data_IF_752357651566
#
_entry.id   IF_752357651566
#
_cell.length_a   1.000
_cell.length_b   1.000
_cell.length_c   1.000
_cell.angle_alpha   90.00
_cell.angle_beta   90.00
_cell.angle_gamma   90.00
#
_symmetry.space_group_name_H-M   'P 1'
#
loop_
_entity.id
_entity.type
_entity.pdbx_description
1 polymer ?
#
# COMPACT_ATOMS: atom_id res chain seq x y z
N UNK A 1 13.52 -26.02 -3.33
CA UNK A 1 12.11 -25.53 -3.54
C UNK A 1 12.49 -24.36 -3.64
N UNK A 2 11.95 -23.83 -5.27
CA UNK A 2 12.03 -22.36 -5.30
C UNK A 2 10.53 -21.51 -5.12
N UNK A 3 11.18 -20.83 -4.09
CA UNK A 3 9.97 -19.78 -3.53
C UNK A 3 10.01 -19.06 -2.67
N UNK A 4 11.20 -18.80 -2.25
CA UNK A 4 11.29 -17.97 -1.17
C UNK A 4 10.48 -16.50 -1.13
N UNK A 5 8.83 -16.71 -0.31
CA UNK A 5 8.52 -15.24 0.03
C UNK A 5 9.08 -15.03 1.13
N UNK A 6 9.74 -13.84 0.31
CA UNK A 6 10.21 -12.91 1.32
C UNK A 6 9.02 -13.01 2.63
N UNK A 7 8.94 -12.94 3.45
CA UNK A 7 8.33 -13.17 5.00
C UNK A 7 9.00 -11.34 5.13
N UNK A 8 9.67 -10.56 4.78
CA UNK A 8 9.73 -9.18 5.16
C UNK A 8 10.08 -8.50 3.60
N UNK A 9 8.94 -8.76 3.12
CA UNK A 9 9.03 -7.80 2.10
C UNK A 9 8.75 -6.34 1.98
N UNK A 10 9.67 -5.04 1.60
CA UNK A 10 9.83 -3.93 2.06
C UNK A 10 9.37 -3.65 0.55
N UNK A 11 8.09 -2.88 0.44
CA UNK A 11 8.02 -2.24 -0.95
C UNK A 11 8.63 -1.28 -1.01
N UNK A 12 8.65 -1.13 -2.84
CA UNK A 12 9.56 0.36 -3.39
C UNK A 12 8.86 1.63 -2.79
N UNK A 13 7.55 1.74 -3.20
CA UNK A 13 6.94 2.58 -3.30
C UNK A 13 6.51 2.96 -1.86
N UNK A 14 6.99 4.27 -1.62
CA UNK A 14 6.38 5.07 -0.36
C UNK A 14 4.82 4.55 0.43
N UNK A 15 4.48 4.21 1.67
CA UNK A 15 3.39 3.98 2.19
C UNK A 15 2.85 4.51 2.88
N UNK A 16 1.72 5.41 2.69
CA UNK A 16 1.19 6.02 3.34
C UNK A 16 -0.13 5.37 4.30
N UNK A 17 -0.32 5.57 5.29
CA UNK A 17 -1.28 4.77 6.10
C UNK A 17 -2.43 5.70 6.69
N UNK A 18 -3.61 5.93 6.86
CA UNK A 18 -5.02 6.58 6.16
C UNK A 18 -6.02 5.84 7.20
N UNK A 19 -6.83 6.63 7.68
CA UNK A 19 -8.21 6.30 7.97
C UNK A 19 -9.09 5.36 6.58
N UNK A 20 -9.41 4.31 6.84
CA UNK A 20 -10.62 3.56 6.03
C UNK A 20 -11.49 4.33 4.84
N UNK A 21 -11.85 5.42 5.65
CA UNK A 21 -12.70 6.28 5.28
C UNK A 21 -12.16 7.53 4.11
N UNK A 22 -10.80 7.82 4.52
CA UNK A 22 -10.39 8.86 3.94
C UNK A 22 -9.30 8.29 2.68
N UNK A 23 -9.43 6.96 2.61
CA UNK A 23 -8.49 6.24 1.46
C UNK A 23 -8.78 6.77 0.11
N UNK A 24 -10.15 7.02 -0.35
CA UNK A 24 -10.22 7.35 -1.58
C UNK A 24 -10.01 8.98 -1.90
N UNK A 25 -9.99 9.52 -0.46
CA UNK A 25 -9.79 11.07 -0.96
C UNK A 25 -8.42 11.92 -0.66
N UNK A 26 -7.91 10.90 0.31
CA UNK A 26 -6.09 11.23 0.46
C UNK A 26 -5.38 10.21 -1.02
N UNK A 27 -6.11 9.53 -1.86
CA UNK A 27 -5.56 8.87 -3.09
C UNK A 27 -5.74 10.04 -4.02
N UNK A 28 -7.14 10.47 -4.36
CA UNK A 28 -7.19 11.32 -5.05
C UNK A 28 -6.52 12.20 -4.60
N UNK A 29 -6.44 13.06 -3.79
CA UNK A 29 -5.39 14.50 -3.58
C UNK A 29 -4.26 14.12 -3.85
N UNK A 30 -3.17 12.89 -3.30
CA UNK A 30 -2.06 12.12 -4.11
C UNK A 30 -2.04 12.38 -5.22
N UNK A 31 -2.31 12.47 -6.15
CA UNK A 31 -2.93 12.32 -7.71
C UNK A 31 -2.14 13.54 -8.04
N UNK A 32 -1.43 13.84 -7.93
CA UNK A 32 -0.35 14.86 -8.81
C UNK A 32 0.30 14.37 -10.04
N UNK A 33 1.16 15.08 -11.10
CA UNK A 33 1.15 14.73 -12.56
C UNK A 33 2.90 13.56 -12.44
N UNK A 34 3.17 13.97 -11.43
CA UNK A 34 4.41 13.07 -10.57
C UNK A 34 4.54 11.89 -9.69
N UNK A 35 3.41 11.50 -9.38
CA UNK A 35 2.81 10.45 -8.40
C UNK A 35 2.47 9.40 -9.20
N UNK A 36 2.60 7.94 -9.36
CA UNK A 36 2.45 7.17 -9.33
C UNK A 36 1.58 6.33 -8.28
N UNK A 37 0.31 6.76 -7.96
CA UNK A 37 -0.62 6.37 -6.90
C UNK A 37 -1.35 5.03 -6.69
N UNK A 38 -1.08 4.15 -5.91
CA UNK A 38 -1.66 2.69 -5.69
C UNK A 38 -2.31 2.95 -4.79
N UNK A 39 -3.50 2.21 -4.41
CA UNK A 39 -4.31 2.00 -3.27
C UNK A 39 -4.95 0.96 -2.98
N UNK A 40 -5.02 0.61 -1.50
CA UNK A 40 -5.46 -0.69 -1.12
C UNK A 40 -7.00 -0.03 -0.79
N UNK A 41 -8.11 -0.94 -1.50
CA UNK A 41 -9.56 -0.08 -1.76
C UNK A 41 -10.29 -0.72 -0.68
N UNK A 42 -10.70 -0.37 0.68
CA UNK A 42 -11.17 -0.89 1.25
C UNK A 42 -12.92 -1.66 0.92
N UNK A 43 -13.47 -2.89 1.73
CA UNK A 43 -14.56 -3.49 1.34
C UNK A 43 -15.53 -2.21 1.25
N UNK A 44 -15.85 -1.26 2.03
CA UNK A 44 -16.69 -0.37 1.95
C UNK A 44 -16.38 0.31 0.84
N UNK A 45 -16.00 0.60 0.11
CA UNK A 45 -15.49 1.69 -1.51
C UNK A 45 -15.56 0.43 -2.20
N UNK A 46 -15.76 -0.85 -2.63
CA UNK A 46 -16.18 -1.78 -3.58
C UNK A 46 -16.61 -1.60 -4.92
N UNK A 47 -16.08 -1.10 -5.58
CA UNK A 47 -16.90 -0.58 -7.08
C UNK A 47 -16.96 0.62 -7.11
N UNK A 48 -16.37 1.96 -6.28
CA UNK A 48 -16.29 3.07 -6.06
C UNK A 48 -15.70 3.75 -7.35
N UNK A 49 -15.49 4.12 -8.30
CA UNK A 49 -14.12 4.51 -9.00
C UNK A 49 -13.11 5.39 -8.43
N UNK A 50 -11.93 4.96 -8.44
CA UNK A 50 -11.01 6.07 -8.25
C UNK A 50 -10.43 5.93 -9.08
N UNK A 51 -9.97 7.75 -9.09
CA UNK A 51 -8.81 8.07 -10.66
C UNK A 51 -7.23 8.03 -9.84
N UNK A 52 -6.76 6.36 -9.85
CA UNK A 52 -5.44 6.78 -9.35
C UNK A 52 -4.96 5.28 -10.48
N UNK A 53 -3.57 5.39 -10.53
CA UNK A 53 -2.63 4.79 -11.46
C UNK A 53 -2.94 2.81 -10.85
N UNK A 54 -3.37 2.93 -9.67
CA UNK A 54 -3.56 1.20 -9.82
C UNK A 54 -4.49 1.44 -7.98
N UNK A 55 -5.42 0.28 -8.09
CA UNK A 55 -6.50 -0.18 -6.99
C UNK A 55 -6.12 -1.60 -6.67
N UNK A 56 -5.83 -2.19 -5.38
CA UNK A 56 -5.98 -3.49 -4.91
C UNK A 56 -7.05 -3.30 -4.13
N UNK A 57 -8.40 -3.87 -4.65
CA UNK A 57 -9.26 -4.37 -3.61
C UNK A 57 -8.47 -4.99 -2.77
N UNK A 58 -8.70 -4.81 -1.31
CA UNK A 58 -8.94 -5.43 0.41
C UNK A 58 -10.06 -6.66 0.05
N UNK A 59 -9.65 -7.55 0.52
CA UNK A 59 -10.42 -8.72 0.93
C UNK A 59 -11.37 -8.59 2.13
N UNK A 60 -12.56 -8.46 2.30
CA UNK A 60 -13.29 -8.35 4.03
C UNK A 60 -12.65 -9.44 5.08
N UNK A 61 -12.46 -10.34 4.63
CA UNK A 61 -11.46 -11.04 5.86
C UNK A 61 -10.36 -10.96 6.14
N UNK A 62 -9.89 -10.56 7.54
CA UNK A 62 -9.04 -9.77 7.93
C UNK A 62 -7.81 -11.36 7.75
N UNK A 63 -8.00 -12.73 7.74
CA UNK A 63 -7.25 -14.10 7.24
C UNK A 63 -7.30 -13.73 5.80
N UNK A 64 -7.68 -13.66 5.18
CA UNK A 64 -7.62 -13.31 3.66
C UNK A 64 -6.72 -12.27 3.74
N UNK A 65 -6.48 -11.01 4.12
CA UNK A 65 -6.01 -9.98 3.89
C UNK A 65 -4.49 -10.05 4.90
N UNK A 66 -4.55 -11.08 6.12
CA UNK A 66 -3.46 -11.09 6.29
C UNK A 66 -2.43 -11.67 5.47
N UNK A 67 -2.93 -12.78 4.93
CA UNK A 67 -2.05 -14.03 3.98
C UNK A 67 -1.78 -13.51 2.44
N UNK A 68 -2.33 -12.24 2.33
CA UNK A 68 -2.95 -11.23 0.70
C UNK A 68 -1.32 -9.98 0.51
N UNK A 69 -1.77 -9.42 2.04
CA UNK A 69 -0.77 -8.40 2.38
C UNK A 69 0.64 -8.13 1.67
N UNK A 70 1.26 -8.79 1.50
CA UNK A 70 2.50 -8.55 1.10
C UNK A 70 2.70 -8.68 -1.14
N UNK A 71 1.90 -10.01 -1.04
CA UNK A 71 1.32 -9.88 -2.33
C UNK A 71 0.65 -8.42 -3.16
N UNK A 72 -0.09 -7.77 -2.26
CA UNK A 72 -0.95 -6.67 -2.41
C UNK A 72 -0.15 -5.67 -2.98
N UNK A 73 0.80 -5.72 -1.45
CA UNK A 73 2.37 -4.52 -2.06
C UNK A 73 2.89 -4.67 -2.98
N UNK A 74 3.51 -5.76 -3.32
CA UNK A 74 4.01 -6.19 -4.09
C UNK A 74 3.50 -6.18 -5.69
N UNK A 75 2.36 -6.53 -5.52
CA UNK A 75 1.33 -5.77 -7.14
C UNK A 75 0.94 -4.07 -7.29
N UNK A 76 0.89 -3.59 -6.35
CA UNK A 76 1.39 -1.98 -6.60
C UNK A 76 2.80 -1.85 -6.74
N UNK A 77 3.76 -1.98 -6.52
CA UNK A 77 5.37 -2.00 -6.82
C UNK A 77 5.21 -2.85 -8.37
N UNK A 78 4.74 -3.48 -8.71
CA UNK A 78 4.82 -3.86 -10.11
C UNK A 78 3.88 -2.91 -10.89
N UNK A 79 3.17 -2.66 -11.10
CA UNK A 79 2.30 -1.18 -11.15
C UNK A 79 2.88 -0.55 -11.48
N UNK A 80 4.25 -0.09 -11.11
CA UNK A 80 5.18 1.11 -11.32
C UNK A 80 4.67 2.26 -9.81
N UNK A 81 3.80 1.77 -9.19
CA UNK A 81 3.73 2.72 -7.86
C UNK A 81 4.70 3.17 -6.84
N UNK A 82 4.72 4.65 -6.82
CA UNK A 82 5.66 5.17 -5.95
C UNK A 82 5.48 5.18 -4.73
N UNK A 83 3.94 5.88 -4.60
CA UNK A 83 3.03 5.99 -3.37
C UNK A 83 1.95 5.38 -2.79
N UNK A 84 2.08 4.73 -2.14
CA UNK A 84 0.42 3.48 -1.70
C UNK A 84 -0.08 4.72 -0.53
N UNK A 85 -1.17 3.96 -0.67
CA UNK A 85 -2.20 4.60 0.19
C UNK A 85 -3.21 3.64 1.02
N UNK A 86 -2.81 2.73 1.85
CA UNK A 86 -3.24 1.88 2.84
C UNK A 86 -3.93 2.29 3.84
N UNK A 87 -5.26 1.57 4.41
CA UNK A 87 -5.17 2.00 6.16
C UNK A 87 -5.12 0.23 6.75
N UNK A 88 -5.59 1.27 8.00
CA UNK A 88 -5.13 -0.11 9.01
C UNK A 88 -6.70 -0.58 9.86
N UNK A 89 -7.03 -1.91 9.54
CA UNK A 89 -7.80 -2.62 10.25
C UNK A 89 -8.14 -2.32 11.98
N UNK A 90 -8.92 -3.05 12.18
CA UNK A 90 -9.41 -2.70 13.91
C UNK A 90 -8.16 -3.36 14.57
N UNK A 91 -7.35 -2.87 15.15
CA UNK A 91 -6.29 -3.48 15.78
C UNK A 91 -6.34 -4.65 17.24
N UNK A 92 -7.09 -5.53 16.38
CA UNK A 92 -7.79 -6.81 17.61
C UNK A 92 -6.86 -8.07 16.81
N UNK A 93 -6.89 -8.92 17.19
CA UNK A 93 -6.32 -10.26 17.04
C UNK A 93 -5.40 -10.14 15.28
N UNK A 94 -5.81 -10.54 14.44
CA UNK A 94 -5.52 -10.54 13.09
C UNK A 94 -5.22 -9.07 12.74
N UNK A 95 -6.14 -8.44 13.12
CA UNK A 95 -5.84 -6.85 13.04
C UNK A 95 -4.92 -6.20 13.39
N UNK A 96 -4.45 -6.40 14.19
CA UNK A 96 -3.59 -5.66 15.17
C UNK A 96 -1.89 -6.57 14.17
N UNK A 97 -1.91 -7.96 13.99
CA UNK A 97 -0.51 -8.15 13.33
C UNK A 97 -0.58 -7.80 11.75
N UNK A 98 -1.51 -7.58 11.11
CA UNK A 98 -1.40 -6.71 9.99
C UNK A 98 -0.84 -5.37 9.93
N UNK A 99 -2.00 -4.21 11.30
CA UNK A 99 -1.31 -3.01 11.49
C UNK A 99 0.37 -3.38 11.57
N UNK A 100 0.71 -3.85 12.66
CA UNK A 100 2.06 -4.14 12.66
C UNK A 100 2.96 -3.92 11.39
N UNK A 101 2.20 -4.95 10.44
CA UNK A 101 3.22 -5.34 9.36
C UNK A 101 2.86 -4.17 7.94
N UNK A 102 1.89 -3.89 8.12
CA UNK A 102 1.99 -2.10 7.42
C UNK A 102 2.80 -0.98 7.68
N UNK A 103 3.04 -0.87 9.05
CA UNK A 103 3.58 0.19 9.74
C UNK A 103 5.08 -0.10 9.36
N UNK A 104 5.38 -1.23 9.59
CA UNK A 104 6.65 -2.03 9.33
C UNK A 104 7.22 -1.33 7.89
N UNK A 105 5.87 -1.65 6.51
CA UNK A 105 5.94 -1.25 5.03
C UNK A 105 6.30 0.28 5.05
N UNK A 106 5.03 1.52 5.73
CA UNK A 106 5.62 2.08 6.04
C UNK A 106 6.99 3.08 6.67
N UNK A 107 7.54 2.10 7.71
CA UNK A 107 9.09 3.29 7.79
C UNK A 107 9.65 3.35 6.60
N UNK A 108 10.70 4.33 7.12
CA UNK A 108 11.95 5.31 6.16
C UNK A 108 12.69 4.42 5.35
N UNK A 109 11.81 4.53 4.07
CA UNK A 109 12.96 4.69 2.82
C UNK A 109 13.86 5.54 2.66
N UNK A 110 15.12 5.26 1.97
CA UNK A 110 16.14 5.40 1.61
C UNK A 110 15.67 5.98 0.34
N UNK A 111 15.90 7.69 0.26
CA UNK A 111 14.79 8.01 -1.10
C UNK A 111 15.54 7.84 -2.50
N UNK A 112 15.47 7.03 -3.25
CA UNK A 112 15.97 6.62 -4.39
C UNK A 112 15.54 8.54 -5.04
N UNK A 113 16.04 9.46 -5.05
CA UNK A 113 16.79 10.13 -5.93
C UNK A 113 17.87 10.08 -6.75
N UNK A 114 17.54 9.66 -8.19
CA UNK A 114 18.88 9.38 -8.94
C UNK A 114 19.14 11.06 -8.84
N UNK A 115 20.97 10.86 -8.35
CA UNK A 115 21.22 12.18 -8.42
C UNK A 115 21.25 13.52 -9.32
N UNK A 116 21.11 14.85 -8.44
CA UNK A 116 21.44 16.24 -8.75
C UNK A 116 22.95 15.89 -8.63
N UNK A 117 23.60 15.75 -9.30
CA UNK A 117 25.15 15.98 -9.90
C UNK A 117 25.11 17.30 -9.52
N UNK A 118 25.81 18.10 -8.83
CA UNK A 118 26.17 19.63 -8.83
C UNK A 118 27.58 19.39 -9.62
N UNK A 119 27.47 20.32 -10.83
CA UNK A 119 28.65 20.57 -11.61
C UNK A 119 28.73 22.07 -11.59
#
# INVERSE_FOLDING_TARGET
>A
MPGQHPSHYAPRARVVLVEPEKVVAEAELAQDPGHQVGVFLPPSFAGAPVRVQAVVAVPGSLAAYARGLYGFLRELDQKGCDLIIAYLPAEEGLGLAIANRLRRAAGPRPSSVPGLQQH
#
